data_IF_374801854078
#
_entry.id   IF_374801854078
#
_cell.length_a   1.000
_cell.length_b   1.000
_cell.length_c   1.000
_cell.angle_alpha   90.00
_cell.angle_beta   90.00
_cell.angle_gamma   90.00
#
_symmetry.space_group_name_H-M   'P 1'
#
loop_
_entity.id
_entity.type
_entity.pdbx_description
1 polymer ?
#
# COMPACT_ATOMS: atom_id res chain seq x y z
N UNK A 1 -9.42 -30.35 -7.11
CA UNK A 1 -10.16 -30.22 -5.96
C UNK A 1 -11.23 -28.48 -6.96
N UNK A 2 -12.03 -28.45 -6.91
CA UNK A 2 -12.76 -26.92 -7.33
C UNK A 2 -13.05 -25.81 -6.02
N UNK A 3 -12.05 -24.82 -6.18
CA UNK A 3 -12.07 -23.78 -5.52
C UNK A 3 -12.94 -23.30 -5.04
N UNK A 4 -13.15 -22.10 -4.42
CA UNK A 4 -14.13 -21.07 -4.63
C UNK A 4 -13.62 -19.64 -4.41
N UNK A 5 -13.79 -18.67 -5.47
CA UNK A 5 -13.63 -17.70 -5.97
C UNK A 5 -14.34 -17.08 -5.78
N UNK A 6 -14.05 -15.46 -4.84
CA UNK A 6 -15.17 -14.19 -4.47
C UNK A 6 -14.64 -13.14 -5.33
N UNK A 7 -15.34 -12.85 -6.30
CA UNK A 7 -15.51 -11.78 -7.21
C UNK A 7 -15.52 -10.32 -6.04
N UNK A 8 -14.37 -9.23 -5.36
CA UNK A 8 -14.28 -8.34 -4.51
C UNK A 8 -15.07 -7.50 -4.76
N UNK A 9 -15.89 -7.09 -5.91
CA UNK A 9 -16.87 -5.72 -6.56
C UNK A 9 -17.93 -6.21 -6.24
N UNK A 10 -18.31 -7.20 -6.46
CA UNK A 10 -20.06 -7.59 -6.90
C UNK A 10 -20.07 -9.16 -5.82
N UNK A 11 -19.35 -9.41 -4.99
CA UNK A 11 -19.60 -10.72 -3.88
C UNK A 11 -19.83 -12.28 -4.79
N UNK A 12 -20.16 -12.13 -6.12
CA UNK A 12 -20.40 -13.43 -6.67
C UNK A 12 -19.81 -14.24 -6.45
N UNK A 13 -19.77 -15.43 -6.48
CA UNK A 13 -18.79 -16.81 -6.12
C UNK A 13 -18.91 -18.29 -7.44
N UNK A 14 -17.34 -18.06 -7.82
CA UNK A 14 -17.06 -19.04 -8.59
C UNK A 14 -16.70 -20.37 -8.30
N UNK A 15 -16.88 -20.99 -8.44
CA UNK A 15 -16.47 -22.81 -8.44
C UNK A 15 -15.80 -23.50 -9.39
N UNK A 16 -14.22 -23.17 -9.47
CA UNK A 16 -13.31 -23.91 -10.39
C UNK A 16 -11.90 -24.17 -10.13
N UNK A 17 -11.21 -24.27 -10.14
CA UNK A 17 -10.05 -24.80 -10.62
C UNK A 17 -9.03 -23.70 -10.32
N UNK A 18 -9.13 -22.62 -11.47
CA UNK A 18 -7.78 -21.60 -11.60
C UNK A 18 -9.09 -20.27 -11.46
N UNK A 19 -8.24 -19.20 -10.89
CA UNK A 19 -9.31 -17.97 -10.63
C UNK A 19 -9.87 -17.34 -12.07
N UNK A 20 -10.89 -16.93 -11.86
CA UNK A 20 -11.46 -15.74 -13.23
C UNK A 20 -10.51 -15.13 -13.79
N UNK A 21 -10.10 -14.84 -14.89
CA UNK A 21 -9.96 -13.67 -15.61
C UNK A 21 -10.64 -12.50 -15.63
N UNK A 22 -12.25 -12.59 -15.24
CA UNK A 22 -13.24 -11.44 -15.23
C UNK A 22 -14.32 -11.67 -14.67
N UNK A 23 -14.91 -10.56 -14.31
CA UNK A 23 -16.38 -11.15 -13.57
C UNK A 23 -17.60 -10.60 -15.41
N UNK A 24 -18.45 -11.60 -14.87
CA UNK A 24 -19.45 -11.34 -15.77
C UNK A 24 -20.94 -11.15 -15.33
N UNK A 25 -20.81 -11.00 -14.21
CA UNK A 25 -22.42 -10.89 -13.62
C UNK A 25 -23.49 -9.52 -13.53
N UNK A 26 -22.58 -8.69 -13.61
CA UNK A 26 -23.03 -7.40 -13.70
C UNK A 26 -22.37 -6.59 -14.61
N UNK A 27 -22.67 -5.60 -14.88
CA UNK A 27 -22.04 -4.52 -15.55
C UNK A 27 -21.40 -3.51 -15.35
N UNK A 28 -21.57 -3.26 -13.93
CA UNK A 28 -20.64 -2.57 -12.90
C UNK A 28 -19.27 -3.16 -12.57
N UNK A 29 -19.24 -4.98 -12.71
CA UNK A 29 -18.06 -5.22 -12.51
C UNK A 29 -17.33 -5.99 -13.73
N UNK A 30 -18.05 -6.20 -14.90
CA UNK A 30 -17.83 -6.88 -16.18
C UNK A 30 -16.20 -6.07 -16.35
N UNK A 31 -15.81 -7.21 -16.40
CA UNK A 31 -14.36 -6.74 -16.50
C UNK A 31 -12.82 -6.57 -15.43
N UNK A 32 -13.59 -6.62 -13.95
CA UNK A 32 -12.78 -6.72 -13.12
C UNK A 32 -12.10 -8.40 -12.88
N UNK A 33 -10.98 -8.14 -12.51
CA UNK A 33 -9.97 -9.11 -12.80
C UNK A 33 -9.56 -9.64 -11.67
N UNK A 34 -9.70 -8.83 -10.52
CA UNK A 34 -9.26 -9.44 -8.71
C UNK A 34 -10.47 -10.38 -8.19
N UNK A 35 -9.92 -11.64 -7.44
CA UNK A 35 -10.85 -12.52 -7.05
C UNK A 35 -10.30 -13.17 -6.15
N UNK A 36 -10.78 -13.34 -4.92
CA UNK A 36 -10.02 -13.36 -3.80
C UNK A 36 -10.55 -15.13 -3.87
N UNK A 37 -9.40 -16.07 -3.35
CA UNK A 37 -9.86 -17.12 -3.15
C UNK A 37 -10.27 -17.16 -1.91
N UNK A 38 -11.31 -18.04 -1.22
CA UNK A 38 -12.05 -17.75 0.51
C UNK A 38 -11.40 -19.26 1.04
N UNK A 39 -10.69 -20.16 0.33
CA UNK A 39 -9.97 -20.90 1.14
C UNK A 39 -8.69 -20.98 1.26
N UNK A 40 -7.81 -20.29 0.68
CA UNK A 40 -6.58 -19.72 0.54
C UNK A 40 -7.10 -18.52 1.64
N UNK A 41 -7.92 -17.82 1.82
CA UNK A 41 -8.19 -16.64 2.81
C UNK A 41 -8.51 -16.89 4.06
N UNK A 42 -9.68 -17.91 4.33
CA UNK A 42 -10.10 -18.71 5.91
C UNK A 42 -8.83 -19.26 6.16
N UNK A 43 -7.87 -19.99 5.17
CA UNK A 43 -6.61 -20.23 5.88
C UNK A 43 -5.74 -19.65 6.78
N UNK A 44 -5.62 -17.83 5.58
CA UNK A 44 -4.62 -17.00 6.35
C UNK A 44 -4.88 -16.80 7.40
N UNK A 45 -6.61 -16.44 7.57
CA UNK A 45 -7.25 -16.02 8.53
C UNK A 45 -6.90 -16.72 9.79
N UNK A 46 -7.12 -18.11 10.07
CA UNK A 46 -7.07 -19.12 11.18
C UNK A 46 -5.73 -19.01 11.21
N UNK A 47 -4.64 -18.81 10.59
CA UNK A 47 -2.88 -18.86 11.10
C UNK A 47 -2.79 -17.28 11.71
N UNK A 48 -3.07 -16.21 11.21
CA UNK A 48 -3.34 -14.76 11.59
C UNK A 48 -3.97 -14.97 12.99
N UNK A 49 -5.32 -15.34 13.61
CA UNK A 49 -5.95 -15.51 14.62
C UNK A 49 -4.98 -16.59 15.72
N UNK A 50 -4.31 -17.58 15.01
CA UNK A 50 -3.42 -18.78 15.80
C UNK A 50 -2.23 -17.56 16.00
N UNK A 51 -1.35 -16.77 15.02
CA UNK A 51 -0.02 -16.13 15.83
C UNK A 51 -0.32 -15.08 16.81
N UNK A 52 -1.79 -14.10 16.86
CA UNK A 52 -1.87 -13.32 17.78
C UNK A 52 -2.52 -14.18 18.89
N UNK A 53 -3.20 -15.43 19.51
CA UNK A 53 -3.02 -15.85 20.42
C UNK A 53 -1.69 -16.47 20.89
N UNK A 54 -0.60 -16.79 20.09
CA UNK A 54 0.80 -16.94 20.31
C UNK A 54 1.79 -15.47 21.20
N UNK A 55 1.12 -14.89 20.48
CA UNK A 55 1.74 -13.45 20.71
C UNK A 55 1.11 -13.03 22.50
N UNK A 56 0.07 -12.63 22.38
CA UNK A 56 -0.77 -12.67 24.20
C UNK A 56 0.30 -13.41 24.64
N UNK A 57 0.05 -15.23 24.75
CA UNK A 57 0.79 -15.69 25.53
C UNK A 57 2.40 -15.27 25.78
N UNK A 58 2.86 -14.91 24.86
CA UNK A 58 4.44 -14.38 24.94
C UNK A 58 4.26 -12.92 25.90
N UNK A 59 3.51 -12.16 25.31
CA UNK A 59 3.24 -10.80 26.30
C UNK A 59 2.97 -11.19 27.72
N UNK A 60 2.22 -12.21 27.96
CA UNK A 60 1.83 -12.70 29.49
C UNK A 60 2.81 -13.19 30.50
N UNK A 61 3.74 -13.76 29.11
CA UNK A 61 5.08 -14.57 30.06
C UNK A 61 6.37 -13.26 30.37
N UNK A 62 6.14 -12.85 29.28
CA UNK A 62 7.13 -11.34 29.52
C UNK A 62 7.03 -10.67 30.56
N UNK A 63 5.21 -10.40 30.87
CA UNK A 63 4.81 -9.33 31.96
C UNK A 63 4.73 -10.09 32.86
N UNK A 64 5.25 -11.24 33.64
CA UNK A 64 5.35 -12.05 34.60
C UNK A 64 6.71 -12.00 34.96
N UNK A 65 8.24 -11.80 34.14
CA UNK A 65 9.15 -11.85 34.55
C UNK A 65 9.43 -10.78 34.65
N UNK A 66 9.05 -9.83 34.95
CA UNK A 66 9.11 -7.83 35.53
C UNK A 66 9.30 -7.94 36.94
N UNK A 67 8.98 -9.05 37.58
CA UNK A 67 8.50 -8.91 38.93
C UNK A 67 8.99 -9.77 39.63
N UNK A 68 10.79 -9.51 39.33
CA UNK A 68 11.76 -10.22 40.37
C UNK A 68 12.60 -9.16 40.71
N UNK A 69 12.26 -7.83 40.51
CA UNK A 69 13.71 -7.25 41.47
C UNK A 69 13.56 -7.08 42.69
N UNK A 70 13.87 -7.89 43.08
CA UNK A 70 14.48 -7.77 44.73
C UNK A 70 15.05 -6.00 45.65
N UNK A 71 13.61 -5.52 45.76
CA UNK A 71 13.63 -4.01 46.25
C UNK A 71 14.21 -4.56 47.73
N UNK A 72 15.58 -4.89 47.93
CA UNK A 72 16.17 -5.03 49.17
C UNK A 72 15.78 -3.59 50.33
N UNK A 73 15.29 -3.98 51.46
CA UNK A 73 14.36 -2.84 52.20
C UNK A 73 15.56 -2.70 53.16
N UNK A 74 16.16 -1.62 52.76
CA UNK A 74 17.09 -0.77 54.09
C UNK A 74 16.29 -0.22 55.08
N UNK A 75 16.37 -0.88 56.16
CA UNK A 75 15.93 -0.66 57.13
C UNK A 75 16.48 -2.29 58.36
N UNK A 76 17.63 -1.31 58.72
CA UNK A 76 17.78 -0.98 60.44
C UNK A 76 19.30 -1.15 60.17
N UNK A 77 19.84 -0.33 60.81
CA UNK A 77 21.45 0.55 61.30
C UNK A 77 21.37 -0.84 62.31
N UNK A 78 21.99 -1.94 62.56
CA UNK A 78 22.49 -2.65 63.63
C UNK A 78 23.88 -1.71 63.92
N UNK A 79 23.92 -1.26 64.98
CA UNK A 79 25.70 -1.43 65.38
C UNK A 79 26.61 -2.45 65.53
N UNK A 80 27.07 -2.41 64.38
CA UNK A 80 28.29 -3.39 64.82
C UNK A 80 29.79 -2.99 65.10
N UNK A 81 29.55 -2.88 66.35
CA UNK A 81 30.76 -2.52 67.25
C UNK A 81 31.78 -3.79 66.83
N UNK A 82 32.09 -4.30 66.24
CA UNK A 82 34.00 -5.14 65.93
C UNK A 82 35.08 -4.36 65.68
N UNK A 83 35.49 -4.99 66.37
CA UNK A 83 37.20 -3.91 66.62
C UNK A 83 37.61 -4.48 65.15
N UNK A 84 37.80 -4.15 63.83
CA UNK A 84 38.84 -4.85 62.81
C UNK A 84 40.11 -4.60 62.94
N UNK A 85 41.02 -4.86 64.10
CA UNK A 85 42.05 -4.57 63.96
C UNK A 85 42.46 -5.96 62.63
N UNK A 86 42.34 -5.84 61.31
CA UNK A 86 43.21 -6.94 60.12
C UNK A 86 43.53 -5.71 58.86
N UNK A 87 44.74 -5.32 58.89
CA UNK A 87 45.45 -4.96 57.78
C UNK A 87 44.96 -5.46 56.61
N UNK A 88 44.69 -4.88 55.49
CA UNK A 88 44.27 -5.58 54.29
C UNK A 88 43.24 -4.54 53.10
N UNK A 89 44.13 -3.24 53.08
CA UNK A 89 43.29 -2.93 51.52
C UNK A 89 43.59 -3.97 50.36
N UNK A 90 42.67 -4.54 49.97
CA UNK A 90 42.72 -5.21 48.57
C UNK A 90 42.86 -4.01 47.48
N UNK A 91 44.39 -4.27 47.42
CA UNK A 91 45.35 -3.48 46.67
C UNK A 91 44.21 -4.21 45.11
N UNK A 92 43.35 -3.45 44.43
CA UNK A 92 42.80 -4.17 43.10
C UNK A 92 44.66 -3.60 42.69
N UNK A 93 44.80 -4.84 41.68
CA UNK A 93 46.25 -4.78 40.60
C UNK A 93 45.91 -3.93 39.39
N UNK A 94 47.16 -3.13 39.33
CA UNK A 94 46.88 -1.96 38.40
C UNK A 94 46.31 -2.60 36.86
N UNK A 95 46.32 -3.33 36.56
CA UNK A 95 45.80 -4.14 35.64
C UNK A 95 44.24 -3.95 35.62
N UNK A 96 43.58 -4.75 36.74
CA UNK A 96 42.80 -4.73 36.84
C UNK A 96 42.07 -3.34 36.75
N UNK A 97 42.58 -2.51 37.00
CA UNK A 97 42.49 -0.72 37.02
C UNK A 97 41.93 0.00 35.88
N UNK A 98 43.33 -0.78 35.30
CA UNK A 98 43.63 -0.03 33.72
C UNK A 98 42.39 -0.67 32.62
N UNK A 99 41.93 -2.18 32.67
CA UNK A 99 40.87 -2.79 32.19
C UNK A 99 39.78 -2.35 32.48
N UNK A 100 39.34 -1.70 33.80
CA UNK A 100 37.75 -1.21 34.15
C UNK A 100 38.16 0.26 33.60
N UNK A 101 38.88 0.88 33.46
CA UNK A 101 39.00 2.35 33.09
C UNK A 101 38.62 1.90 30.96
N UNK A 102 39.67 1.35 30.56
CA UNK A 102 39.32 0.87 29.20
C UNK A 102 37.14 0.50 29.30
N UNK A 103 36.92 -0.21 29.71
CA UNK A 103 35.66 -0.38 29.55
C UNK A 103 34.27 0.65 29.83
N UNK A 104 34.72 1.76 31.25
CA UNK A 104 34.01 3.22 30.45
C UNK A 104 34.68 4.11 29.71
N UNK A 105 35.83 4.15 29.03
CA UNK A 105 35.65 4.82 28.05
C UNK A 105 35.10 4.08 27.09
N UNK A 106 34.88 2.15 26.70
CA UNK A 106 34.22 2.04 25.88
C UNK A 106 32.28 2.24 26.21
N UNK A 107 32.07 2.42 27.07
CA UNK A 107 31.09 2.57 27.23
C UNK A 107 29.87 3.76 27.01
N UNK A 108 31.28 4.94 27.35
CA UNK A 108 31.00 6.17 26.62
C UNK A 108 30.57 6.45 25.51
N UNK A 109 31.47 6.02 24.79
CA UNK A 109 31.86 5.94 23.17
C UNK A 109 30.73 5.37 22.54
N UNK A 110 30.07 3.94 23.11
CA UNK A 110 28.86 3.01 22.55
C UNK A 110 27.64 4.05 22.74
N UNK A 111 27.72 4.58 23.88
CA UNK A 111 26.63 5.63 24.17
C UNK A 111 25.83 6.44 23.39
N UNK A 112 27.25 7.26 22.67
CA UNK A 112 27.39 8.32 22.13
C UNK A 112 27.06 7.78 20.58
N UNK A 113 27.47 6.46 20.13
CA UNK A 113 26.69 5.48 19.52
C UNK A 113 25.44 5.36 19.20
N UNK A 114 25.23 5.47 19.67
CA UNK A 114 23.61 4.95 19.86
C UNK A 114 22.55 5.77 20.06
N UNK A 115 23.36 6.95 20.24
CA UNK A 115 22.46 8.30 20.26
C UNK A 115 22.56 8.87 18.86
N UNK A 116 23.67 9.01 17.92
CA UNK A 116 23.55 8.81 16.90
C UNK A 116 22.85 8.19 15.96
N UNK A 117 23.23 6.73 16.44
CA UNK A 117 22.28 5.89 15.19
C UNK A 117 20.65 6.32 15.80
N UNK A 118 20.12 6.74 16.66
CA UNK A 118 18.55 6.98 17.03
C UNK A 118 18.33 7.78 16.90
N UNK A 119 19.12 9.00 16.63
CA UNK A 119 19.10 10.51 15.65
C UNK A 119 18.88 10.19 14.67
N UNK A 120 19.77 9.86 13.78
CA UNK A 120 19.95 9.04 11.78
C UNK A 120 18.13 8.09 11.50
N UNK A 121 17.86 7.26 13.03
CA UNK A 121 17.13 6.48 12.83
C UNK A 121 15.88 7.40 12.53
N UNK A 122 15.53 8.10 13.09
CA UNK A 122 14.38 9.13 13.54
C UNK A 122 14.02 10.30 12.19
N UNK A 123 15.31 10.66 11.72
CA UNK A 123 15.61 11.74 10.37
C UNK A 123 14.68 10.89 8.85
N UNK A 124 15.66 9.58 9.25
CA UNK A 124 15.16 8.31 7.87
C UNK A 124 13.78 7.86 7.97
N UNK A 125 13.19 7.50 9.06
CA UNK A 125 11.88 7.31 9.53
C UNK A 125 11.23 8.58 8.95
N UNK A 126 11.30 9.94 9.52
CA UNK A 126 10.57 11.05 8.78
C UNK A 126 10.68 11.18 7.53
N UNK A 127 11.76 11.03 6.86
CA UNK A 127 11.89 11.03 5.49
C UNK A 127 11.14 10.25 4.77
N UNK A 128 11.16 8.75 5.41
CA UNK A 128 10.28 7.83 4.54
C UNK A 128 8.91 7.85 4.73
N UNK A 129 8.47 8.51 5.72
CA UNK A 129 6.83 9.33 5.80
C UNK A 129 6.17 10.25 4.30
N UNK A 130 7.41 11.25 4.70
CA UNK A 130 6.94 11.92 3.77
C UNK A 130 7.08 11.75 2.27
N UNK A 131 8.13 10.83 1.86
CA UNK A 131 8.15 10.57 0.77
C UNK A 131 7.33 8.90 0.33
N UNK A 132 6.20 8.63 1.51
CA UNK A 132 5.14 8.08 1.28
C UNK A 132 4.00 8.86 0.87
N UNK A 133 4.01 9.86 1.54
CA UNK A 133 2.87 10.66 1.39
C UNK A 133 2.70 11.10 -0.13
N UNK A 134 4.50 11.75 -0.66
CA UNK A 134 4.29 12.57 -2.06
C UNK A 134 3.90 10.99 -2.95
N UNK A 135 4.34 9.78 -2.43
CA UNK A 135 3.81 8.93 -3.62
C UNK A 135 2.65 8.44 -3.70
N UNK A 136 1.91 8.70 -2.59
CA UNK A 136 0.41 8.69 -2.76
C UNK A 136 -0.38 10.20 -2.96
N UNK A 137 0.10 11.15 -2.74
CA UNK A 137 -0.63 11.84 -3.54
C UNK A 137 -0.34 12.29 -5.07
N UNK A 138 0.91 11.69 -5.52
CA UNK A 138 1.13 11.69 -7.54
C UNK A 138 0.46 9.89 -7.91
N UNK A 139 -0.05 9.00 -7.19
CA UNK A 139 -0.85 8.25 -7.40
C UNK A 139 -2.56 9.00 -7.31
N UNK A 140 -2.74 9.80 -6.83
CA UNK A 140 -4.07 10.34 -6.74
C UNK A 140 -4.46 11.15 -8.26
N UNK A 141 -3.41 11.99 -8.58
CA UNK A 141 -3.05 13.06 -9.57
C UNK A 141 -2.49 12.05 -10.66
N UNK A 142 -2.36 11.45 -10.85
CA UNK A 142 -2.18 10.18 -12.07
C UNK A 142 -3.37 9.35 -11.81
N UNK A 143 -4.73 8.66 -10.82
CA UNK A 143 -5.69 8.67 -11.19
C UNK A 143 -6.50 9.37 -11.95
N UNK A 144 -6.34 11.07 -11.58
CA UNK A 144 -7.42 12.03 -12.16
C UNK A 144 -7.20 12.50 -13.48
N UNK A 145 -5.94 12.59 -13.91
CA UNK A 145 -5.26 12.49 -15.31
C UNK A 145 -5.59 11.49 -15.96
N UNK A 146 -5.90 9.92 -15.43
CA UNK A 146 -6.36 9.02 -16.06
C UNK A 146 -7.48 9.04 -16.72
N UNK A 147 -8.51 9.25 -15.80
CA UNK A 147 -10.13 9.49 -15.62
C UNK A 147 -10.50 10.55 -17.25
N UNK A 148 -9.65 12.16 -17.02
CA UNK A 148 -9.78 13.15 -18.00
C UNK A 148 -9.55 12.78 -19.13
N UNK A 149 -8.38 11.80 -18.96
CA UNK A 149 -7.98 11.32 -20.72
C UNK A 149 -8.83 10.33 -21.01
N UNK A 150 -9.01 9.48 -20.65
CA UNK A 150 -10.69 8.83 -20.56
C UNK A 150 -11.94 9.21 -21.37
N UNK A 151 -12.24 11.14 -20.50
CA UNK A 151 -13.01 11.24 -21.09
C UNK A 151 -13.04 12.07 -22.16
N UNK A 152 -11.75 12.59 -22.39
CA UNK A 152 -11.38 13.17 -23.74
C UNK A 152 -11.84 12.69 -24.64
N UNK A 153 -10.90 10.99 -24.56
CA UNK A 153 -10.77 10.35 -25.51
C UNK A 153 -12.52 9.85 -25.78
N UNK A 154 -13.19 9.03 -25.20
CA UNK A 154 -14.80 9.78 -25.36
C UNK A 154 -15.59 10.44 -26.19
N UNK A 155 -15.13 11.50 -25.80
CA UNK A 155 -15.60 13.12 -26.54
C UNK A 155 -15.16 13.14 -28.10
N UNK A 156 -13.91 13.07 -28.02
CA UNK A 156 -12.86 13.22 -29.38
C UNK A 156 -13.79 11.87 -30.41
N UNK A 157 -14.22 10.16 -30.04
CA UNK A 157 -14.82 9.94 -30.51
C UNK A 157 -16.58 10.16 -31.30
N UNK A 158 -16.83 10.85 -30.01
CA UNK A 158 -18.07 11.23 -30.28
C UNK A 158 -18.27 12.62 -31.27
N UNK A 159 -16.90 13.27 -31.45
CA UNK A 159 -17.08 14.44 -32.49
C UNK A 159 -16.43 13.42 -33.73
N UNK A 160 -15.57 12.73 -33.59
CA UNK A 160 -15.71 12.17 -35.08
C UNK A 160 -16.73 11.50 -36.00
N UNK A 161 -17.41 10.64 -34.71
CA UNK A 161 -18.64 10.03 -35.17
C UNK A 161 -19.94 11.30 -36.00
N UNK A 162 -19.68 12.37 -35.08
CA UNK A 162 -20.43 13.52 -35.79
C UNK A 162 -20.05 13.98 -37.09
N UNK A 163 -18.87 14.50 -37.23
CA UNK A 163 -18.01 15.05 -38.22
C UNK A 163 -18.47 13.49 -39.53
N UNK A 164 -18.28 12.22 -39.53
CA UNK A 164 -18.32 11.17 -40.50
C UNK A 164 -19.79 11.22 -41.01
N UNK A 165 -21.15 11.98 -39.74
CA UNK A 165 -22.86 11.96 -40.23
C UNK A 165 -22.60 13.00 -40.96
N UNK A 166 -22.30 13.93 -40.91
CA UNK A 166 -22.04 15.27 -41.40
C UNK A 166 -21.96 15.54 -42.71
N UNK A 167 -20.87 14.88 -42.93
CA UNK A 167 -20.09 14.13 -44.14
C UNK A 167 -21.14 13.64 -45.40
N UNK A 168 -21.38 12.63 -44.78
CA UNK A 168 -22.93 11.95 -45.50
C UNK A 168 -23.85 12.29 -45.91
N UNK A 169 -24.57 13.32 -44.90
CA UNK A 169 -25.77 13.85 -44.91
C UNK A 169 -25.37 15.30 -45.97
N UNK A 170 -23.80 16.20 -46.50
CA UNK A 170 -23.62 16.50 -47.05
C UNK A 170 -23.61 16.01 -48.62
N UNK A 171 -22.86 14.81 -48.73
CA UNK A 171 -22.77 13.76 -50.03
C UNK A 171 -24.07 13.71 -50.59
N UNK A 172 -24.67 13.18 -49.67
CA UNK A 172 -26.47 13.14 -50.08
C UNK A 172 -26.80 14.28 -50.78
N UNK A 173 -27.07 15.19 -50.16
CA UNK A 173 -27.28 16.59 -50.70
C UNK A 173 -27.10 16.53 -51.82
N UNK A 174 -25.33 16.71 -52.15
CA UNK A 174 -24.72 16.82 -53.44
C UNK A 174 -25.28 16.21 -54.68
N UNK A 175 -25.79 14.92 -54.10
CA UNK A 175 -26.55 13.80 -55.17
C UNK A 175 -27.60 14.15 -55.20
N UNK A 176 -28.09 14.87 -54.61
CA UNK A 176 -29.67 15.06 -54.71
C UNK A 176 -29.61 16.39 -55.71
N UNK A 177 -29.09 17.38 -55.32
CA UNK A 177 -28.99 18.60 -56.35
C UNK A 177 -28.21 18.38 -58.07
N UNK A 178 -27.18 17.19 -57.78
CA UNK A 178 -26.89 16.99 -59.24
C UNK A 178 -27.80 16.01 -59.92
N UNK A 179 -28.69 15.41 -59.66
CA UNK A 179 -30.01 14.62 -59.88
C UNK A 179 -30.97 15.78 -60.48
N UNK A 180 -31.17 16.58 -59.31
CA UNK A 180 -32.15 17.84 -59.75
C UNK A 180 -31.97 18.18 -61.00
N UNK A 181 -30.66 18.75 -60.93
CA UNK A 181 -30.02 19.43 -61.23
C UNK A 181 -30.36 18.75 -63.30
N UNK A 182 -29.98 17.65 -63.84
CA UNK A 182 -29.73 16.72 -64.59
C UNK A 182 -31.51 16.89 -64.96
N UNK A 183 -32.34 16.43 -63.84
CA UNK A 183 -33.91 16.33 -64.75
C UNK A 183 -34.19 17.38 -64.98
N UNK A 184 -34.02 18.52 -64.38
CA UNK A 184 -34.47 19.76 -64.76
C UNK A 184 -33.56 20.33 -66.31
N UNK A 185 -32.41 19.36 -66.52
CA UNK A 185 -31.39 20.14 -68.25
C UNK A 185 -32.58 19.06 -69.12
N UNK A 186 -33.02 18.33 -68.88
CA UNK A 186 -33.70 17.00 -69.43
C UNK A 186 -35.32 17.58 -69.72
N UNK A 187 -36.08 18.18 -68.94
CA UNK A 187 -36.99 18.64 -68.75
C UNK A 187 -37.12 19.85 -69.92
N UNK A 188 -36.28 20.79 -69.59
CA UNK A 188 -35.90 21.66 -70.47
C UNK A 188 -35.55 21.32 -72.43
N UNK A 189 -34.90 20.42 -72.64
CA UNK A 189 -34.06 19.77 -73.80
C UNK A 189 -35.48 19.59 -74.35
N UNK A 190 -36.57 18.76 -73.33
CA UNK A 190 -37.53 17.96 -74.19
C UNK A 190 -38.65 19.23 -74.47
N UNK A 191 -39.11 20.20 -73.60
CA UNK A 191 -39.58 21.18 -73.86
C UNK A 191 -39.46 22.56 -75.26
N UNK A 192 -37.95 22.17 -75.48
CA UNK A 192 -38.43 23.31 -76.40
C UNK A 192 -37.70 22.17 -77.94
N UNK A 193 -38.05 21.04 -78.31
CA UNK A 193 -38.40 20.37 -78.93
C UNK A 193 -40.03 20.01 -79.50
N UNK A 194 -40.98 20.27 -78.60
CA UNK A 194 -42.04 20.82 -79.18
C UNK A 194 -42.36 22.34 -79.40
#
# INVERSE_FOLDING_TARGET
MKKTYKCAKCGHEYKQESPPSKCEVRSDCKGAGFFIDLESYNSLEGRCNQLQYQISKTEEKANKNVCEEDLIPFTKKSRLKGRLKGKGRTSISKSKKDGLLQVVDDLANFKEQVKKLTETKNTVTSENTELKNKIDALKGDLSTKGDDLTKLTSENTELKNKIDALKGDLTTKLEGLTFTKETLNQKIISSKKN
#
